data_IF_410958010438
#
_entry.id   IF_410958010438
#
_cell.length_a   1.000
_cell.length_b   1.000
_cell.length_c   1.000
_cell.angle_alpha   90.00
_cell.angle_beta   90.00
_cell.angle_gamma   90.00
#
_symmetry.space_group_name_H-M   'P 1'
#
loop_
_entity.id
_entity.type
_entity.pdbx_description
1 polymer ?
#
# COMPACT_ATOMS: atom_id res chain seq x y z
N UNK A 1 20.75 1.32 -5.80
CA UNK A 1 20.37 -0.02 -5.55
C UNK A 1 19.29 -0.08 -4.31
N UNK A 2 18.13 -0.53 -4.47
CA UNK A 2 17.38 -1.10 -3.39
C UNK A 2 18.03 -1.55 -2.44
N UNK A 3 17.73 -1.14 -1.22
CA UNK A 3 18.66 -2.32 0.00
C UNK A 3 17.48 -3.53 0.31
N UNK A 4 17.79 -4.62 0.13
CA UNK A 4 17.10 -5.88 0.60
C UNK A 4 16.17 -5.42 1.61
N UNK A 5 14.61 -5.36 2.01
CA UNK A 5 13.87 -4.97 3.21
C UNK A 5 13.35 -6.73 3.45
N UNK A 6 14.51 -7.20 4.60
CA UNK A 6 13.92 -8.67 4.57
C UNK A 6 13.00 -8.45 6.11
N UNK A 7 12.53 -7.58 6.56
CA UNK A 7 11.44 -7.70 7.27
C UNK A 7 9.80 -7.88 6.63
N UNK A 8 10.22 -7.55 5.01
CA UNK A 8 8.53 -7.45 4.22
C UNK A 8 8.06 -9.23 4.38
N UNK A 9 6.78 -8.77 4.55
CA UNK A 9 5.98 -10.09 4.45
C UNK A 9 4.69 -9.81 3.97
N UNK A 10 3.90 -11.54 3.58
CA UNK A 10 3.21 -11.25 2.30
C UNK A 10 1.71 -10.33 2.99
N UNK A 11 1.73 -9.61 4.15
CA UNK A 11 0.65 -9.18 4.28
C UNK A 11 0.66 -7.80 3.85
N UNK A 12 2.26 -6.95 3.69
CA UNK A 12 2.70 -6.11 3.28
C UNK A 12 1.61 -5.33 1.85
N UNK A 13 1.84 -6.36 1.16
CA UNK A 13 1.25 -7.01 -0.61
C UNK A 13 -0.10 -6.16 -0.23
N UNK A 14 -0.88 -6.23 0.64
CA UNK A 14 -2.23 -5.83 0.90
C UNK A 14 -2.25 -4.47 1.52
N UNK A 15 -1.51 -4.00 1.97
CA UNK A 15 -1.66 -2.46 2.85
C UNK A 15 -0.95 -1.53 1.79
N UNK A 16 -1.36 0.01 2.46
CA UNK A 16 -1.07 0.68 1.66
C UNK A 16 0.01 1.42 2.54
N UNK A 17 1.05 2.18 2.18
CA UNK A 17 2.24 2.83 2.60
C UNK A 17 1.78 4.45 2.93
N UNK A 18 2.10 4.95 4.39
CA UNK A 18 1.76 5.93 4.34
C UNK A 18 2.88 6.70 5.57
N UNK A 19 3.80 7.92 5.05
CA UNK A 19 4.15 8.36 5.67
C UNK A 19 3.78 9.15 6.94
N UNK A 20 4.86 9.04 8.06
CA UNK A 20 4.53 10.35 9.47
C UNK A 20 5.79 11.40 9.40
N UNK A 21 5.66 12.65 9.42
CA UNK A 21 6.81 13.10 9.05
C UNK A 21 6.50 14.25 10.34
N UNK A 22 7.25 14.91 10.84
CA UNK A 22 7.88 15.78 11.63
C UNK A 22 8.23 17.61 10.92
N UNK A 23 7.28 18.55 11.27
CA UNK A 23 7.43 20.08 10.00
C UNK A 23 7.61 21.02 11.14
N UNK A 24 8.96 21.57 11.08
CA UNK A 24 9.51 21.93 12.37
C UNK A 24 10.26 21.78 13.33
N UNK A 25 10.12 22.15 14.83
CA UNK A 25 10.42 21.61 15.43
C UNK A 25 9.53 21.07 16.53
N UNK A 26 9.86 19.66 17.10
CA UNK A 26 9.17 18.79 17.65
C UNK A 26 9.75 17.65 18.61
N UNK A 27 9.40 17.77 19.73
CA UNK A 27 10.40 16.74 20.83
C UNK A 27 9.98 15.86 20.21
N UNK A 28 10.81 14.71 20.30
CA UNK A 28 10.77 13.37 20.10
C UNK A 28 10.07 12.71 20.62
N UNK A 29 10.05 12.75 22.32
CA UNK A 29 9.06 12.28 23.07
C UNK A 29 7.34 12.69 22.29
N UNK A 30 7.13 13.90 21.92
CA UNK A 30 5.83 13.87 21.82
C UNK A 30 5.34 13.34 19.94
N UNK A 31 6.41 13.57 18.99
CA UNK A 31 5.78 12.91 17.71
C UNK A 31 5.86 11.55 17.81
N UNK A 32 6.87 10.99 18.51
CA UNK A 32 6.65 9.38 18.80
C UNK A 32 5.07 9.06 19.77
N UNK A 33 5.01 9.93 20.32
CA UNK A 33 3.37 9.55 21.16
C UNK A 33 1.70 9.79 19.86
N UNK A 34 2.60 10.35 19.02
CA UNK A 34 1.33 10.88 18.46
C UNK A 34 1.39 10.23 17.15
N UNK A 35 2.62 9.76 16.62
CA UNK A 35 3.13 8.49 15.44
C UNK A 35 2.60 7.14 16.37
N UNK A 36 2.46 6.69 17.98
CA UNK A 36 1.18 5.71 18.23
C UNK A 36 0.40 5.31 18.18
N UNK A 37 -0.18 7.41 18.41
CA UNK A 37 -1.84 7.14 18.26
C UNK A 37 -2.19 6.83 16.75
N UNK A 38 -1.82 7.17 15.64
CA UNK A 38 -1.65 7.17 14.48
C UNK A 38 -1.78 5.67 13.70
N UNK A 39 -0.74 5.37 14.50
CA UNK A 39 -0.11 3.72 14.13
C UNK A 39 -1.36 2.84 14.97
N UNK A 40 -2.21 3.76 16.09
CA UNK A 40 -3.36 2.36 16.20
C UNK A 40 -4.30 2.50 15.09
N UNK A 41 -4.63 2.92 14.78
CA UNK A 41 -5.90 3.25 13.53
C UNK A 41 -4.62 1.99 12.27
N UNK A 42 -4.77 0.89 12.08
CA UNK A 42 -3.77 0.37 11.11
C UNK A 42 -4.59 -0.44 10.08
N UNK A 43 -6.21 -0.13 10.55
CA UNK A 43 -7.32 -0.86 9.61
C UNK A 43 -8.44 -0.49 10.29
N UNK A 44 -8.64 -0.02 8.40
CA UNK A 44 -10.42 0.54 8.75
C UNK A 44 -11.51 -0.54 7.65
N UNK A 45 -12.00 -0.48 8.15
CA UNK A 45 -13.71 -1.20 7.11
C UNK A 45 -14.10 -0.48 6.41
N UNK A 46 -14.15 -0.73 5.12
CA UNK A 46 -14.86 0.30 4.15
C UNK A 46 -16.37 0.02 4.41
N UNK A 47 -16.94 1.31 4.11
CA UNK A 47 -18.73 1.18 4.61
C UNK A 47 -19.34 0.80 3.80
N UNK A 48 -20.45 -0.17 4.17
CA UNK A 48 -20.77 -0.97 2.74
C UNK A 48 -20.51 -2.09 2.56
N UNK A 49 -19.17 -2.29 3.09
CA UNK A 49 -18.37 -3.84 2.11
C UNK A 49 -17.85 -4.69 3.42
N UNK A 50 -17.73 -5.91 2.87
CA UNK A 50 -16.96 -7.03 3.89
C UNK A 50 -15.28 -6.61 3.82
N UNK A 51 -14.93 -5.65 3.40
CA UNK A 51 -13.49 -5.25 2.90
C UNK A 51 -12.92 -4.20 3.98
N UNK A 52 -11.56 -4.90 4.40
CA UNK A 52 -10.87 -3.91 5.14
C UNK A 52 -9.88 -3.22 5.01
N UNK A 53 -9.19 -1.92 4.64
CA UNK A 53 -8.05 -1.48 4.29
C UNK A 53 -6.91 -1.63 5.11
N UNK A 54 -5.89 -1.94 4.90
CA UNK A 54 -4.66 -2.07 5.84
C UNK A 54 -3.67 -1.25 5.30
N UNK A 55 -3.08 -0.35 6.72
CA UNK A 55 -2.38 0.64 6.38
C UNK A 55 -0.99 0.32 7.35
N UNK A 56 -0.34 0.58 6.58
CA UNK A 56 1.46 0.43 7.07
C UNK A 56 2.09 2.51 7.54
N UNK A 57 2.37 2.75 9.00
CA UNK A 57 2.85 3.78 8.75
C UNK A 57 4.04 3.28 9.04
N UNK A 58 5.24 4.20 8.38
CA UNK A 58 6.84 4.70 8.48
C UNK A 58 7.16 6.48 9.26
N UNK A 59 7.72 6.18 9.89
CA UNK A 59 8.19 8.08 9.98
C UNK A 59 9.77 8.23 9.19
N UNK A 60 10.63 6.90 9.43
CA UNK A 60 11.79 6.97 8.06
C UNK A 60 11.86 5.91 6.40
N UNK A 61 11.47 6.88 5.63
CA UNK A 61 11.32 5.94 4.20
C UNK A 61 12.33 6.61 3.15
N UNK A 62 12.77 5.79 2.82
CA UNK A 62 13.81 6.80 1.46
C UNK A 62 12.73 6.95 0.10
N UNK A 63 12.57 8.27 -0.16
CA UNK A 63 11.97 8.54 -1.33
C UNK A 63 12.23 7.99 -2.95
N UNK A 64 13.27 7.38 -2.71
CA UNK A 64 14.06 6.39 -4.04
C UNK A 64 13.26 5.16 -4.44
N UNK A 65 12.37 4.41 -3.54
CA UNK A 65 11.77 3.57 -3.11
C UNK A 65 10.23 4.00 -4.14
N UNK A 66 9.82 4.91 -4.18
CA UNK A 66 8.68 5.44 -4.90
C UNK A 66 8.77 5.33 -6.59
N UNK A 67 9.84 5.00 -6.59
CA UNK A 67 10.72 5.28 -8.12
C UNK A 67 10.03 3.18 -8.66
N UNK A 68 9.88 2.60 -7.87
CA UNK A 68 9.59 1.26 -7.89
C UNK A 68 8.23 0.94 -7.59
N UNK A 69 7.40 1.76 -7.24
CA UNK A 69 6.12 2.18 -6.74
C UNK A 69 4.82 1.42 -7.87
N UNK A 70 5.20 1.47 -9.42
CA UNK A 70 4.74 0.61 -10.29
C UNK A 70 4.63 -0.73 -10.28
N UNK A 71 6.22 -1.51 -10.25
CA UNK A 71 6.62 -2.17 -10.01
C UNK A 71 6.08 -3.31 -8.48
N UNK A 72 6.56 -2.04 -7.37
CA UNK A 72 5.77 -2.95 -6.32
C UNK A 72 4.94 -2.32 -5.33
N UNK A 73 3.29 -2.07 -5.86
CA UNK A 73 2.38 -0.89 -5.15
C UNK A 73 2.58 -0.57 -3.44
N UNK A 74 2.76 -2.35 -2.97
CA UNK A 74 2.93 -2.02 -1.41
C UNK A 74 4.23 -1.21 -0.81
N UNK A 75 5.15 -0.73 -1.75
CA UNK A 75 6.60 0.11 -1.43
C UNK A 75 6.03 1.40 -1.53
N UNK A 76 5.05 1.72 -2.18
CA UNK A 76 5.00 3.09 -2.84
C UNK A 76 4.10 3.59 -1.77
N UNK A 77 4.59 5.08 -1.36
CA UNK A 77 4.44 6.24 -0.80
C UNK A 77 2.98 6.78 -0.94
N UNK A 78 1.67 6.44 -0.29
CA UNK A 78 0.49 6.79 -1.05
C UNK A 78 -0.32 7.81 -0.07
N UNK A 79 0.20 7.92 1.52
CA UNK A 79 -0.19 9.03 2.45
C UNK A 79 0.88 9.30 2.70
N UNK A 80 0.22 11.05 2.98
CA UNK A 80 1.63 11.65 4.26
C UNK A 80 0.97 12.41 4.97
N UNK A 81 1.39 11.93 6.87
CA UNK A 81 0.65 12.63 7.42
C UNK A 81 1.87 12.95 8.65
N UNK A 82 1.79 14.74 8.25
CA UNK A 82 3.12 15.53 8.89
C UNK A 82 2.32 16.51 10.51
N UNK A 83 3.17 16.12 11.58
CA UNK A 83 2.56 16.87 12.47
C UNK A 83 3.77 17.95 12.83
N UNK A 84 3.14 18.55 13.46
CA UNK A 84 3.56 20.64 14.02
C UNK A 84 3.40 20.87 14.86
N UNK A 85 4.30 21.22 15.84
CA UNK A 85 4.07 22.41 16.96
C UNK A 85 3.99 24.12 16.61
N UNK A 86 3.16 24.59 17.10
CA UNK A 86 2.72 25.92 17.12
C UNK A 86 2.90 26.39 17.83
N UNK A 87 3.67 27.19 18.95
CA UNK A 87 3.43 28.66 19.69
C UNK A 87 2.51 29.66 19.75
N UNK A 88 2.67 29.98 18.45
CA UNK A 88 1.64 31.29 18.01
C UNK A 88 1.00 30.98 16.55
N UNK A 89 -0.10 32.00 16.17
CA UNK A 89 0.00 31.66 14.98
C UNK A 89 0.47 31.88 13.96
N UNK A 90 1.24 33.04 14.16
CA UNK A 90 2.87 33.77 12.72
C UNK A 90 3.64 32.46 12.48
N UNK A 91 3.76 31.29 13.31
CA UNK A 91 4.33 30.17 12.39
C UNK A 91 3.60 29.51 11.72
N UNK A 92 2.39 29.83 11.47
CA UNK A 92 1.61 28.81 10.33
C UNK A 92 2.00 28.88 8.93
N UNK A 93 1.84 30.36 8.94
CA UNK A 93 2.42 30.57 7.22
C UNK A 93 3.81 29.43 7.23
N UNK A 94 4.78 29.58 7.38
CA UNK A 94 6.13 28.93 7.79
C UNK A 94 5.54 27.36 7.44
N UNK A 95 5.03 27.04 8.43
CA UNK A 95 4.56 25.68 8.58
C UNK A 95 4.05 25.43 7.59
N UNK A 96 3.25 25.85 7.24
CA UNK A 96 2.46 25.73 5.66
C UNK A 96 3.43 25.36 4.25
N UNK A 97 4.21 26.37 4.74
CA UNK A 97 4.96 25.96 3.41
C UNK A 97 6.20 25.03 3.05
N UNK A 98 6.47 24.62 4.32
CA UNK A 98 7.02 23.55 4.50
C UNK A 98 6.42 22.14 4.74
N UNK A 99 4.86 22.27 5.17
CA UNK A 99 4.04 20.94 4.84
C UNK A 99 3.88 21.17 3.62
N UNK A 100 3.84 21.51 2.45
CA UNK A 100 3.70 21.96 1.41
C UNK A 100 5.04 21.44 0.37
N UNK A 101 6.60 22.10 0.79
CA UNK A 101 7.49 21.19 0.57
C UNK A 101 7.21 19.45 0.87
N UNK A 102 6.68 19.26 1.95
CA UNK A 102 7.29 17.51 1.81
C UNK A 102 5.90 16.85 1.13
N UNK A 103 4.62 17.53 0.75
CA UNK A 103 3.73 16.55 -0.40
C UNK A 103 4.75 16.95 -1.46
N UNK A 104 5.15 18.05 -1.93
CA UNK A 104 5.88 17.96 -3.80
C UNK A 104 6.88 16.96 -3.59
N UNK A 105 7.97 16.22 -2.61
CA UNK A 105 8.56 15.25 -1.97
C UNK A 105 8.09 14.15 -2.90
N UNK A 106 6.64 14.09 -2.75
CA UNK A 106 6.08 12.74 -2.82
C UNK A 106 4.93 13.24 -4.12
N UNK A 107 4.89 13.86 -4.59
CA UNK A 107 3.66 14.81 -5.69
C UNK A 107 3.66 13.59 -7.05
N UNK A 108 4.54 12.65 -7.16
CA UNK A 108 4.10 11.45 -8.01
C UNK A 108 3.09 10.27 -7.83
N UNK A 109 3.17 9.98 -6.19
CA UNK A 109 2.40 9.06 -5.71
C UNK A 109 1.54 8.91 -5.16
N UNK A 110 1.69 10.24 -3.89
CA UNK A 110 0.39 10.84 -3.42
C UNK A 110 -0.72 10.79 -3.59
N UNK A 111 -1.87 9.83 -2.96
CA UNK A 111 -3.34 10.25 -2.91
C UNK A 111 -3.70 11.12 -2.24
N UNK A 112 -3.54 11.35 -0.57
CA UNK A 112 -3.85 12.14 0.00
C UNK A 112 -2.64 12.80 1.50
N UNK A 113 -2.97 13.65 1.91
CA UNK A 113 -1.97 14.60 2.73
C UNK A 113 -2.59 15.35 3.76
N UNK A 114 -2.72 14.95 5.41
CA UNK A 114 -3.12 15.95 6.17
C UNK A 114 -2.05 16.11 6.98
N UNK A 115 -1.80 17.73 7.74
CA UNK A 115 -0.73 18.59 8.49
C UNK A 115 -1.88 18.28 9.87
N UNK A 116 -1.20 17.90 11.06
CA UNK A 116 -1.73 18.11 12.63
C UNK A 116 -0.97 19.00 13.29
N UNK A 117 -1.14 20.03 13.35
CA UNK A 117 -0.79 21.37 14.22
C UNK A 117 -1.19 21.08 15.95
N UNK A 118 -0.72 21.19 16.86
CA UNK A 118 -0.94 21.44 18.28
C UNK A 118 -0.17 22.53 19.21
N UNK A 119 -0.48 22.80 19.96
CA UNK A 119 -0.39 24.22 20.42
C UNK A 119 -0.87 25.57 20.52
N UNK A 120 -2.08 25.34 19.34
CA UNK A 120 -2.77 26.56 18.78
C UNK A 120 -4.28 26.20 19.45
N UNK A 121 -4.74 26.53 20.56
CA UNK A 121 -5.88 26.95 21.06
C UNK A 121 -6.58 28.01 19.98
N UNK A 122 -8.22 28.09 19.73
CA UNK A 122 -9.34 28.28 18.51
C UNK A 122 -9.36 29.33 17.58
N UNK A 123 -7.94 30.43 17.82
CA UNK A 123 -7.82 31.86 17.65
C UNK A 123 -7.78 31.71 15.69
N UNK A 124 -7.68 30.29 15.16
CA UNK A 124 -7.41 30.49 14.00
C UNK A 124 -8.31 29.71 12.91
N UNK A 125 -10.05 30.05 13.11
CA UNK A 125 -10.77 29.95 12.85
C UNK A 125 -11.01 30.26 11.04
N UNK A 126 -10.36 31.15 10.70
CA UNK A 126 -10.25 31.92 9.40
C UNK A 126 -9.07 31.03 8.67
N UNK A 127 -8.52 30.31 9.22
CA UNK A 127 -7.71 29.90 7.88
C UNK A 127 -7.97 28.33 7.83
N UNK A 128 -9.27 28.13 7.65
CA UNK A 128 -9.70 26.28 7.38
C UNK A 128 -8.97 26.08 5.87
N UNK A 129 -7.84 25.04 6.17
CA UNK A 129 -7.48 24.63 4.72
C UNK A 129 -8.22 23.10 5.35
N UNK A 130 -8.96 22.22 4.80
CA UNK A 130 -9.37 20.91 4.58
C UNK A 130 -8.05 19.83 4.96
N UNK A 131 -7.19 20.26 4.69
CA UNK A 131 -5.49 19.82 4.78
C UNK A 131 -4.94 19.40 5.74
N UNK A 132 -5.61 20.24 6.97
CA UNK A 132 -4.57 20.92 8.09
C UNK A 132 -6.09 20.51 9.58
N UNK A 133 -5.69 20.23 10.36
CA UNK A 133 -6.33 19.64 11.23
C UNK A 133 -5.12 20.56 12.97
N UNK A 134 -5.96 21.00 13.94
CA UNK A 134 -5.61 21.74 14.83
C UNK A 134 -5.79 21.24 16.27
N UNK A 135 -4.91 21.02 17.01
CA UNK A 135 -5.04 20.43 18.44
C UNK A 135 -4.53 21.00 19.47
N UNK A 136 -5.71 21.14 20.76
CA UNK A 136 -4.95 22.53 21.52
C UNK A 136 -3.71 22.33 22.14
N UNK A 137 -3.32 20.22 22.38
CA UNK A 137 -2.02 19.82 23.09
C UNK A 137 -2.15 18.72 22.82
N UNK A 138 -0.79 17.88 22.98
CA UNK A 138 -0.42 16.30 22.79
C UNK A 138 -1.27 15.71 23.59
N UNK A 139 -1.96 16.16 24.69
CA UNK A 139 -3.15 15.31 25.71
C UNK A 139 -4.48 16.36 24.84
N UNK A 140 -4.84 17.19 24.62
CA UNK A 140 -5.76 16.76 24.28
C UNK A 140 -6.34 16.79 22.46
N UNK A 141 -6.54 15.57 22.69
CA UNK A 141 -6.00 15.53 20.71
C UNK A 141 -6.65 14.11 20.43
N UNK A 142 -8.23 14.04 21.02
CA UNK A 142 -9.05 12.79 21.09
C UNK A 142 -9.65 12.61 19.21
N UNK A 143 -9.15 14.02 18.52
CA UNK A 143 -10.24 13.68 17.47
C UNK A 143 -8.92 13.11 16.51
N UNK A 144 -7.96 12.93 16.81
CA UNK A 144 -6.65 11.76 15.91
C UNK A 144 -6.62 10.83 15.44
N UNK A 145 -7.62 10.04 15.78
CA UNK A 145 -7.79 8.33 15.42
C UNK A 145 -8.77 8.93 14.18
N UNK A 146 -9.79 9.55 14.41
CA UNK A 146 -11.01 9.43 13.55
C UNK A 146 -10.28 10.52 12.57
N UNK A 147 -9.46 11.69 12.80
CA UNK A 147 -9.17 12.11 11.45
C UNK A 147 -8.06 11.09 10.67
N UNK A 148 -7.40 9.91 10.98
CA UNK A 148 -6.59 9.29 10.46
C UNK A 148 -7.20 8.33 9.81
N UNK A 149 -8.55 7.84 10.68
CA UNK A 149 -9.83 7.20 10.02
C UNK A 149 -10.19 7.84 8.56
N UNK A 150 -10.83 9.29 8.32
CA UNK A 150 -11.28 9.76 7.59
C UNK A 150 -9.74 9.89 6.45
N UNK A 151 -8.58 9.78 6.62
CA UNK A 151 -7.32 10.10 5.83
C UNK A 151 -7.79 8.63 5.26
N UNK A 152 -8.13 7.11 5.74
CA UNK A 152 -8.19 6.20 5.36
C UNK A 152 -9.10 6.07 4.55
N UNK A 153 -10.33 6.41 4.61
CA UNK A 153 -11.26 6.49 3.70
C UNK A 153 -10.91 7.34 2.17
N UNK A 154 -10.17 8.49 2.73
CA UNK A 154 -9.77 9.46 1.01
C UNK A 154 -8.71 8.42 0.47
N UNK A 155 -8.00 7.78 1.01
CA UNK A 155 -7.14 6.58 0.53
C UNK A 155 -7.49 5.64 -0.44
N UNK A 156 -8.71 5.24 0.19
CA UNK A 156 -9.39 4.35 -0.46
C UNK A 156 -10.12 4.50 -1.49
N UNK A 157 -10.92 5.76 -1.71
CA UNK A 157 -11.28 6.47 -2.66
C UNK A 157 -10.56 6.55 -4.19
N UNK A 158 -9.35 6.99 -3.79
CA UNK A 158 -8.45 7.53 -4.82
C UNK A 158 -7.96 6.21 -5.15
N UNK A 159 -7.43 5.18 -3.99
CA UNK A 159 -7.23 3.67 -4.80
C UNK A 159 -8.28 2.54 -5.81
N UNK A 160 -9.79 2.68 -5.34
CA UNK A 160 -10.42 2.30 -5.90
C UNK A 160 -10.65 2.96 -7.49
N UNK A 161 -10.95 4.01 -7.18
CA UNK A 161 -10.52 5.07 -8.53
C UNK A 161 -9.53 4.54 -9.61
N UNK A 162 -8.39 4.85 -9.01
CA UNK A 162 -7.27 4.19 -9.92
C UNK A 162 -7.66 2.76 -10.34
N UNK A 163 -7.72 1.73 -9.77
CA UNK A 163 -7.96 0.55 -9.67
C UNK A 163 -9.21 0.26 -10.66
N UNK A 164 -10.13 1.28 -10.53
CA UNK A 164 -11.19 0.94 -11.67
C UNK A 164 -11.02 1.62 -13.22
N UNK A 165 -9.98 2.72 -12.93
CA UNK A 165 -9.54 3.26 -14.55
C UNK A 165 -8.59 2.46 -15.51
N UNK A 166 -7.62 1.92 -13.99
CA UNK A 166 -6.64 0.33 -14.91
C UNK A 166 -7.23 -0.97 -15.06
N UNK A 167 -8.57 -1.11 -14.82
CA UNK A 167 -9.16 -2.26 -15.06
C UNK A 167 -10.60 -1.93 -16.43
N UNK A 168 -10.73 -0.73 -16.37
CA UNK A 168 -11.48 -0.59 -17.58
C UNK A 168 -10.93 -0.75 -19.05
N UNK A 169 -11.41 -1.33 -19.96
CA UNK A 169 -10.49 -1.64 -21.26
C UNK A 169 -11.51 -0.56 -22.27
N UNK A 170 -10.99 0.50 -22.24
CA UNK A 170 -11.77 1.91 -23.04
C UNK A 170 -10.96 1.53 -24.77
N UNK A 171 -12.30 0.88 -25.25
CA UNK A 171 -11.88 0.21 -26.94
C UNK A 171 -11.28 1.33 -27.52
N UNK A 172 -9.82 1.09 -28.24
CA UNK A 172 -8.98 2.20 -28.88
C UNK A 172 -7.96 3.00 -27.75
N UNK A 173 -7.89 2.83 -26.43
CA UNK A 173 -7.11 3.24 -25.56
C UNK A 173 -5.59 2.48 -25.59
N UNK A 174 -4.57 2.57 -25.76
CA UNK A 174 -3.39 2.19 -25.85
C UNK A 174 -3.00 2.11 -24.86
N UNK A 175 -2.84 0.74 -24.20
CA UNK A 175 -2.18 0.25 -22.52
C UNK A 175 -0.94 0.91 -22.47
N UNK A 176 -0.64 2.09 -21.68
CA UNK A 176 0.93 2.31 -21.38
C UNK A 176 1.70 1.52 -21.08
N UNK A 177 2.87 0.69 -21.35
CA UNK A 177 3.69 0.40 -20.89
C UNK A 177 4.41 0.66 -19.65
N UNK A 178 4.20 0.14 -18.27
CA UNK A 178 5.25 0.19 -17.06
C UNK A 178 6.62 0.09 -16.98
N UNK A 179 7.09 0.42 -16.09
CA UNK A 179 8.44 0.27 -16.28
C UNK A 179 9.13 0.58 -14.74
N UNK A 180 9.92 -0.09 -14.89
CA UNK A 180 10.98 -0.21 -13.12
C UNK A 180 11.93 0.45 -13.45
N UNK A 181 13.11 1.65 -13.11
CA UNK A 181 13.50 2.83 -13.12
C UNK A 181 15.00 2.70 -14.07
N UNK A 182 15.14 1.11 -14.13
CA UNK A 182 16.75 0.54 -14.74
C UNK A 182 16.08 0.23 -16.58
N UNK A 183 14.90 0.17 -16.46
CA UNK A 183 14.51 -0.79 -17.97
C UNK A 183 14.22 -0.25 -18.98
N UNK A 184 13.99 1.58 -18.78
CA UNK A 184 13.32 2.34 -19.65
C UNK A 184 14.55 2.44 -20.97
N UNK A 185 15.55 2.04 -20.76
CA UNK A 185 16.37 2.04 -22.29
C UNK A 185 16.44 0.20 -22.88
N UNK A 186 15.90 -0.26 -22.33
CA UNK A 186 15.73 -1.38 -23.38
C UNK A 186 14.78 -1.53 -24.16
N UNK A 187 13.61 -0.11 -23.90
CA UNK A 187 12.66 -0.23 -24.90
C UNK A 187 12.53 1.08 -26.01
N UNK A 188 14.02 1.81 -25.81
CA UNK A 188 13.93 2.38 -27.16
C UNK A 188 13.99 1.81 -28.59
N UNK A 189 13.20 2.33 -29.52
CA UNK A 189 13.42 1.62 -30.63
C UNK A 189 12.73 0.17 -31.04
N UNK A 190 11.58 0.02 -30.07
CA UNK A 190 10.92 -1.17 -30.46
C UNK A 190 9.46 -0.36 -30.68
N UNK A 191 9.13 -1.75 -31.96
CA UNK A 191 7.49 -1.34 -32.44
C UNK A 191 6.46 -1.29 -31.63
N UNK A 192 6.21 0.09 -30.90
CA UNK A 192 4.96 -0.46 -30.32
C UNK A 192 3.39 -0.64 -30.78
N UNK A 193 3.20 -0.83 -32.40
CA UNK A 193 2.19 -1.66 -32.70
C UNK A 193 2.14 -3.21 -32.88
N UNK A 194 3.71 -3.65 -32.41
CA UNK A 194 3.71 -5.20 -32.33
C UNK A 194 2.73 -5.64 -31.47
N UNK A 195 2.49 -7.12 -31.90
CA UNK A 195 1.43 -7.92 -30.76
C UNK A 195 2.49 -8.36 -29.56
N UNK A 196 3.32 -8.11 -29.82
CA UNK A 196 4.22 -9.08 -28.44
C UNK A 196 4.77 -7.82 -27.98
N UNK A 197 4.60 -6.57 -28.02
CA UNK A 197 4.68 -5.15 -27.27
C UNK A 197 3.43 -5.00 -26.60
N UNK A 198 2.23 -4.76 -27.28
CA UNK A 198 0.77 -5.14 -27.10
C UNK A 198 0.48 -5.79 -25.62
N UNK A 199 1.01 -7.22 -25.65
CA UNK A 199 0.56 -8.68 -25.19
C UNK A 199 1.93 -8.13 -23.53
N UNK A 200 2.97 -7.42 -23.90
CA UNK A 200 3.86 -6.93 -22.98
C UNK A 200 2.79 -6.01 -22.07
N UNK A 201 3.14 -5.08 -22.48
CA UNK A 201 1.89 -4.32 -21.71
C UNK A 201 0.54 -4.01 -20.69
N UNK A 202 0.04 -5.15 -21.96
CA UNK A 202 -1.21 -6.30 -21.46
C UNK A 202 -1.07 -6.92 -19.97
N UNK A 203 -0.02 -8.01 -19.78
CA UNK A 203 0.64 -8.77 -18.91
C UNK A 203 0.88 -7.66 -17.74
N UNK A 204 1.81 -6.63 -18.18
CA UNK A 204 2.26 -5.65 -16.88
C UNK A 204 1.19 -4.79 -16.51
N UNK A 205 0.08 -4.40 -16.98
CA UNK A 205 -0.89 -4.24 -16.66
C UNK A 205 -2.24 -4.92 -15.55
N UNK A 206 -2.04 -6.15 -16.05
CA UNK A 206 -3.11 -7.02 -15.24
C UNK A 206 -2.40 -7.34 -14.06
N UNK A 207 -1.04 -7.35 -14.16
CA UNK A 207 -0.21 -7.65 -12.91
C UNK A 207 -0.61 -6.24 -11.90
N UNK A 208 -0.36 -5.15 -12.17
CA UNK A 208 -0.54 -3.93 -11.51
C UNK A 208 -2.02 -3.66 -11.29
N UNK A 209 -2.71 -4.44 -11.80
CA UNK A 209 -4.24 -4.04 -11.39
C UNK A 209 -4.66 -5.25 -10.35
N UNK A 210 -3.83 -6.34 -10.33
CA UNK A 210 -3.74 -7.54 -9.12
C UNK A 210 -3.05 -6.63 -8.05
N UNK A 211 -2.45 -5.64 -8.07
CA UNK A 211 -1.89 -5.46 -7.06
C UNK A 211 -2.65 -4.49 -6.30
N UNK A 212 -3.10 -3.31 -6.73
CA UNK A 212 -4.32 -2.61 -6.55
C UNK A 212 -5.29 -3.15 -5.76
N UNK A 213 -6.04 -4.12 -6.65
CA UNK A 213 -7.05 -5.10 -6.11
C UNK A 213 -6.75 -5.58 -5.09
N UNK A 214 -5.47 -6.33 -4.66
CA UNK A 214 -5.07 -6.68 -3.45
C UNK A 214 -5.08 -5.67 -2.38
N UNK A 215 -4.93 -4.46 -2.31
CA UNK A 215 -4.89 -3.42 -1.46
C UNK A 215 -5.93 -2.92 -1.46
N UNK A 216 -7.29 -2.57 -1.95
CA UNK A 216 -8.13 -2.68 -1.99
C UNK A 216 -9.04 -3.45 -1.36
N UNK A 217 -8.31 -4.75 -0.55
CA UNK A 217 -9.10 -5.85 0.19
C UNK A 217 -9.88 -6.62 -0.75
N UNK A 218 -9.91 -6.42 -2.49
CA UNK A 218 -10.34 -7.70 -3.24
C UNK A 218 -9.71 -8.71 -3.90
N UNK A 219 -9.36 -9.58 -3.09
CA UNK A 219 -8.15 -10.27 -2.92
C UNK A 219 -9.15 -12.01 -4.21
N UNK A 220 -10.04 -11.95 -4.32
CA UNK A 220 -10.25 -12.68 -5.29
C UNK A 220 -10.01 -12.47 -6.85
N UNK A 221 -10.54 -10.50 -7.04
CA UNK A 221 -10.09 -10.47 -7.94
C UNK A 221 -8.16 -10.40 -8.45
N UNK A 222 -8.21 -10.21 -7.34
CA UNK A 222 -6.44 -10.28 -7.05
C UNK A 222 -5.82 -11.04 -7.88
N UNK A 223 -6.11 -12.53 -7.43
CA UNK A 223 -5.80 -13.67 -7.52
C UNK A 223 -5.67 -14.16 -9.18
N UNK A 224 -7.30 -13.56 -9.92
CA UNK A 224 -7.80 -13.41 -11.23
C UNK A 224 -6.51 -13.05 -12.15
N UNK A 225 -6.23 -11.61 -11.58
CA UNK A 225 -5.63 -10.90 -12.30
C UNK A 225 -4.17 -10.83 -12.12
N UNK A 226 -3.61 -11.56 -11.37
CA UNK A 226 -2.60 -12.22 -11.03
C UNK A 226 -1.90 -13.62 -12.28
N UNK A 227 -3.09 -14.17 -12.06
CA UNK A 227 -3.26 -15.62 -12.99
C UNK A 227 -2.64 -15.16 -14.52
N UNK A 228 -4.01 -14.24 -14.94
CA UNK A 228 -3.77 -13.53 -16.31
C UNK A 228 -2.21 -13.27 -16.29
N UNK A 229 -1.92 -12.11 -15.70
CA UNK A 229 -0.35 -11.44 -15.64
C UNK A 229 0.57 -12.42 -15.60
N UNK A 230 0.63 -13.79 -15.36
CA UNK A 230 1.12 -14.62 -15.59
C UNK A 230 1.16 -15.69 -16.71
N UNK A 231 0.25 -15.69 -17.10
CA UNK A 231 0.16 -16.12 -18.40
C UNK A 231 0.85 -15.11 -19.89
N UNK A 232 0.61 -13.99 -19.65
CA UNK A 232 0.86 -12.76 -20.74
C UNK A 232 2.07 -12.65 -20.61
N UNK A 233 2.68 -12.76 -19.58
CA UNK A 233 4.39 -12.23 -19.71
C UNK A 233 5.03 -13.39 -19.24
N UNK A 234 5.07 -14.92 -19.46
CA UNK A 234 5.70 -16.32 -19.79
C UNK A 234 5.10 -16.00 -21.24
N UNK A 235 4.33 -15.28 -21.95
CA UNK A 235 4.51 -15.84 -23.54
C UNK A 235 5.25 -15.11 -24.40
N UNK A 236 5.45 -13.82 -23.37
CA UNK A 236 6.72 -12.76 -24.03
C UNK A 236 7.94 -12.71 -23.25
N UNK A 237 8.42 -13.43 -22.89
CA UNK A 237 9.58 -13.61 -22.09
C UNK A 237 10.01 -12.52 -21.07
N UNK A 238 8.81 -12.00 -20.28
CA UNK A 238 9.22 -10.86 -19.22
C UNK A 238 9.19 -11.36 -17.70
N UNK A 239 10.39 -11.58 -17.80
CA UNK A 239 10.74 -12.58 -16.32
C UNK A 239 10.57 -11.94 -15.40
N UNK A 240 11.33 -10.40 -15.26
CA UNK A 240 11.04 -9.69 -14.33
C UNK A 240 9.71 -9.10 -13.92
N UNK A 241 8.68 -8.92 -14.81
CA UNK A 241 7.63 -8.68 -14.70
C UNK A 241 6.92 -9.70 -13.81
N UNK A 242 6.98 -10.96 -14.94
CA UNK A 242 6.30 -12.82 -14.51
C UNK A 242 7.10 -12.76 -12.99
N UNK A 243 8.01 -12.79 -12.61
CA UNK A 243 8.83 -12.95 -10.78
C UNK A 243 7.68 -12.09 -10.50
N UNK A 244 7.54 -10.47 -10.21
CA UNK A 244 6.87 -9.88 -9.65
C UNK A 244 5.41 -10.18 -9.64
N UNK A 245 4.65 -10.75 -10.57
CA UNK A 245 3.73 -11.19 -10.51
C UNK A 245 3.34 -12.88 -10.05
N UNK A 246 4.48 -13.40 -9.92
CA UNK A 246 4.31 -14.15 -9.09
C UNK A 246 4.20 -14.22 -7.61
N UNK A 247 5.03 -13.06 -6.95
CA UNK A 247 5.30 -13.17 -5.88
C UNK A 247 3.94 -12.33 -5.11
N UNK A 248 3.28 -11.70 -5.74
CA UNK A 248 2.04 -10.94 -5.92
C UNK A 248 0.98 -12.04 -5.36
N UNK A 249 0.74 -13.23 -6.78
CA UNK A 249 0.03 -14.41 -6.72
C UNK A 249 0.20 -15.04 -4.82
N UNK A 250 1.49 -15.02 -4.83
CA UNK A 250 2.11 -16.37 -3.73
C UNK A 250 1.55 -15.35 -2.44
N UNK A 251 1.97 -13.90 -2.71
CA UNK A 251 1.56 -13.21 -1.04
C UNK A 251 -0.28 -13.47 -0.72
N UNK A 252 -1.05 -13.33 -2.26
CA UNK A 252 -2.40 -13.15 -1.86
C UNK A 252 -3.02 -14.29 -1.57
N UNK A 253 -2.05 -15.81 -1.72
CA UNK A 253 -2.96 -16.95 -1.91
C UNK A 253 -2.28 -17.54 -0.15
N UNK A 254 -0.87 -16.75 0.40
CA UNK A 254 -0.67 -16.94 1.84
C UNK A 254 -2.04 -15.73 2.33
N UNK A 255 -2.39 -14.66 2.43
CA UNK A 255 -3.63 -13.86 2.66
C UNK A 255 -4.96 -14.65 2.78
N UNK A 256 -4.68 -15.20 1.79
CA UNK A 256 -6.02 -16.36 1.62
C UNK A 256 -6.43 -17.26 2.73
N UNK A 257 -4.73 -18.08 2.84
CA UNK A 257 -4.94 -19.10 3.50
C UNK A 257 -5.11 -19.04 4.99
N UNK A 258 -4.43 -18.15 5.34
CA UNK A 258 -3.86 -17.04 7.06
C UNK A 258 -4.41 -15.88 6.75
N UNK A 259 -6.06 -15.90 6.83
CA UNK A 259 -6.59 -14.57 6.97
C UNK A 259 -6.65 -13.87 8.74
N UNK A 260 -6.02 -15.16 9.27
CA UNK A 260 -5.23 -14.44 10.87
C UNK A 260 -3.86 -13.98 11.12
N UNK A 261 -3.06 -13.78 9.46
CA UNK A 261 -1.99 -13.18 9.62
C UNK A 261 -0.82 -15.28 9.95
N UNK A 262 0.37 -15.30 9.05
CA UNK A 262 0.99 -15.88 9.37
C UNK A 262 1.83 -16.36 10.96
N UNK A 263 1.78 -15.34 11.13
CA UNK A 263 1.85 -15.38 12.73
C UNK A 263 0.65 -16.50 13.75
N UNK A 264 1.59 -17.79 13.89
CA UNK A 264 0.08 -18.50 14.92
C UNK A 264 -0.78 -17.66 15.80
N UNK A 265 -2.00 -18.16 16.41
CA UNK A 265 -2.57 -17.98 17.55
C UNK A 265 -1.56 -17.73 18.81
N UNK A 266 -0.55 -17.16 19.20
CA UNK A 266 -0.17 -16.71 19.95
C UNK A 266 0.62 -15.12 20.21
N UNK A 267 -0.51 -14.56 20.41
CA UNK A 267 -0.37 -12.95 20.93
C UNK A 267 -1.84 -12.20 19.83
N UNK A 268 -2.12 -12.31 21.49
CA UNK A 268 -3.33 -11.20 21.27
C UNK A 268 -3.18 -9.56 20.77
N UNK A 269 -3.78 -9.82 19.49
CA UNK A 269 -4.34 -8.96 18.92
C UNK A 269 -5.84 -8.96 19.46
N UNK A 270 -6.41 -7.88 19.92
CA UNK A 270 -7.92 -8.17 20.52
C UNK A 270 -8.60 -7.51 19.16
N UNK A 271 -8.82 -8.48 18.50
CA UNK A 271 -9.71 -8.74 17.08
C UNK A 271 -11.29 -8.78 17.89
N UNK A 272 -12.10 -7.22 18.19
CA UNK A 272 -13.21 -7.12 18.11
C UNK A 272 -14.33 -8.01 17.36
N UNK A 273 -15.32 -8.70 18.08
CA UNK A 273 -16.14 -9.77 17.48
C UNK A 273 -16.43 -9.59 15.97
N UNK A 274 -16.21 -10.59 15.09
CA UNK A 274 -16.97 -11.01 13.78
C UNK A 274 -17.53 -12.38 14.54
N UNK A 275 -19.17 -11.88 14.89
CA UNK A 275 -20.49 -13.36 14.34
C UNK A 275 -20.54 -13.79 13.42
N UNK A 276 -19.74 -14.76 12.81
CA UNK A 276 -19.74 -15.88 11.56
C UNK A 276 -20.69 -16.86 12.06
N UNK A 277 -21.67 -16.98 11.09
CA UNK A 277 -22.89 -17.83 11.52
C UNK A 277 -22.07 -19.49 11.43
N UNK A 278 -22.19 -20.64 12.34
CA UNK A 278 -21.69 -21.62 12.28
C UNK A 278 -22.01 -22.74 11.07
N UNK A 279 -21.96 -22.49 9.74
CA UNK A 279 -22.44 -23.69 8.76
C UNK A 279 -21.32 -23.73 6.95
N UNK A 280 -19.99 -24.19 7.80
CA UNK A 280 -19.30 -24.14 6.34
C UNK A 280 -17.91 -25.50 6.79
N UNK A 281 -17.79 -26.20 8.20
CA UNK A 281 -16.70 -26.74 8.50
C UNK A 281 -17.28 -28.02 8.44
N UNK A 282 -17.51 -28.55 7.42
CA UNK A 282 -16.93 -30.21 6.89
C UNK A 282 -17.02 -30.50 5.35
N UNK A 283 -15.61 -30.57 5.16
CA UNK A 283 -15.16 -31.37 4.22
C UNK A 283 -13.95 -31.21 3.90
N UNK A 284 -12.99 -31.84 4.52
CA UNK A 284 -11.60 -32.28 4.19
C UNK A 284 -11.98 -33.77 3.75
N UNK A 285 -11.18 -33.81 2.79
CA UNK A 285 -10.61 -35.68 1.83
C UNK A 285 -9.75 -34.95 1.65
N UNK A 286 -8.53 -36.10 1.96
CA UNK A 286 -7.14 -35.92 1.43
C UNK A 286 -7.07 -36.73 0.18
N UNK A 287 -6.50 -35.88 -1.03
CA UNK A 287 -6.24 -36.55 -2.42
C UNK A 287 -5.56 -35.51 -3.05
N UNK A 288 -4.33 -36.09 -3.40
CA UNK A 288 -3.36 -36.29 -5.03
C UNK A 288 -2.63 -34.99 -5.21
N UNK A 289 -1.34 -34.71 -4.74
CA UNK A 289 -0.11 -33.86 -5.61
C UNK A 289 -0.98 -33.45 -6.85
N UNK A 290 -0.23 -32.02 -6.67
CA UNK A 290 0.12 -31.04 -7.34
C UNK A 290 1.10 -30.26 -6.57
N UNK A 291 2.67 -30.96 -6.56
CA UNK A 291 3.74 -30.47 -6.05
C UNK A 291 4.09 -28.89 -6.09
N UNK A 292 3.34 -28.48 -5.66
CA UNK A 292 4.23 -26.74 -5.27
C UNK A 292 4.57 -27.06 -3.76
N UNK A 293 6.24 -27.09 -4.12
CA UNK A 293 6.90 -27.59 -2.99
C UNK A 293 7.09 -26.13 -1.86
N UNK A 294 6.15 -26.20 -1.25
CA UNK A 294 5.76 -25.26 0.19
C UNK A 294 6.63 -25.33 1.43
N UNK A 295 7.88 -25.13 1.48
CA UNK A 295 8.66 -25.19 2.80
C UNK A 295 8.51 -24.23 3.63
N UNK A 296 8.10 -25.17 4.77
CA UNK A 296 7.34 -25.11 5.88
C UNK A 296 8.17 -24.19 7.45
N UNK A 297 8.71 -23.48 6.61
CA UNK A 297 9.79 -22.96 7.90
C UNK A 297 9.37 -21.90 8.93
N UNK A 298 8.92 -22.80 10.31
CA UNK A 298 8.63 -22.12 11.27
C UNK A 298 8.92 -20.45 11.14
N UNK A 299 7.65 -19.72 11.72
CA UNK A 299 7.97 -18.66 12.23
C UNK A 299 8.59 -16.68 10.98
N UNK A 300 8.97 -17.89 9.64
CA UNK A 300 8.81 -16.64 8.88
C UNK A 300 8.99 -17.50 7.73
N UNK A 301 8.02 -17.36 7.06
CA UNK A 301 7.96 -17.47 5.06
C UNK A 301 8.91 -16.53 4.63
N UNK A 302 10.30 -17.27 4.12
CA UNK A 302 11.03 -16.46 3.40
C UNK A 302 10.97 -16.78 2.20
N UNK A 303 10.43 -15.63 0.94
CA UNK A 303 10.67 -15.65 -0.08
C UNK A 303 11.99 -16.32 -0.61
N UNK A 304 12.22 -17.70 -0.75
CA UNK A 304 13.31 -17.23 -2.00
C UNK A 304 12.80 -17.94 -3.57
N UNK A 305 12.55 -17.08 -3.78
CA UNK A 305 12.49 -17.23 -5.65
C UNK A 305 13.13 -16.30 -6.52
N UNK A 306 14.34 -16.52 -6.08
CA UNK A 306 15.85 -15.73 -6.92
C UNK A 306 16.91 -16.39 -7.53
N UNK A 307 16.68 -17.86 -7.14
CA UNK A 307 17.82 -18.67 -7.34
C UNK A 307 17.43 -20.09 -8.61
N UNK A 308 16.37 -20.45 -9.02
CA UNK A 308 15.77 -20.97 -9.82
C UNK A 308 15.27 -20.65 -11.19
N UNK A 309 15.45 -19.59 -11.96
CA UNK A 309 15.36 -19.41 -13.01
C UNK A 309 16.40 -18.45 -13.67
N UNK A 310 17.27 -18.12 -13.33
CA UNK A 310 18.67 -17.87 -13.96
C UNK A 310 19.57 -19.50 -13.93
N UNK A 311 19.35 -20.39 -14.88
CA UNK A 311 20.22 -21.67 -14.92
C UNK A 311 19.81 -21.45 -16.74
#
# INVERSE_FOLDING_TARGET
MSVPDYMQCAEDHQSLLVVVQFVGVVKNDNFFKIYKRISSVSQVNVNNSQRALYIRYRHQYPLENNDWGDFQTHRKVVGLICIAECSSPKELTHTFLKFDQHKEAYSSTLYDSRLFVFGLQEEVADQQRIDVAFYPSYEDCDAVEKHVEDIIESLFIVLECKRLDRTSEKSGEKIPLLYVPYEKKDFVGLDPDSRHYKKRCQGRMRKHVGDLSLQAGMLQDALVHYHMAVELLRAVNDFVWLGAALEGLCSASVIHHYPGGTAGKSGTRRTQSISLSAEANKRHRPGTTNDFLWINCGHRIVFFFLYLFIG
#
